data_IF_104735470803
#
_entry.id   IF_104735470803
#
_cell.length_a   1.000
_cell.length_b   1.000
_cell.length_c   1.000
_cell.angle_alpha   90.00
_cell.angle_beta   90.00
_cell.angle_gamma   90.00
#
_symmetry.space_group_name_H-M   'P 1'
#
loop_
_entity.id
_entity.type
_entity.pdbx_description
1 polymer ?
#
# COMPACT_ATOMS: atom_id res chain seq x y z
N UNK A 1 0.48 7.09 -5.68
CA UNK A 1 0.56 7.94 -6.08
C UNK A 1 1.44 7.81 -7.88
N UNK A 2 1.90 6.28 -7.94
CA UNK A 2 2.55 6.18 -9.63
C UNK A 2 2.18 6.44 -10.70
N UNK A 3 0.70 6.05 -10.91
CA UNK A 3 0.56 6.77 -12.22
C UNK A 3 0.47 7.86 -12.63
N UNK A 4 0.26 8.63 -11.24
CA UNK A 4 0.05 10.09 -11.10
C UNK A 4 0.95 11.14 -10.92
N UNK A 5 1.95 10.31 -10.67
CA UNK A 5 3.65 11.00 -10.44
C UNK A 5 4.56 11.31 -11.76
N UNK A 6 4.82 12.52 -11.73
CA UNK A 6 5.85 12.58 -12.83
C UNK A 6 7.21 11.73 -12.62
N UNK A 7 7.52 11.06 -11.61
CA UNK A 7 8.37 10.29 -11.28
C UNK A 7 8.88 8.88 -11.14
N UNK A 8 7.32 8.30 -11.07
CA UNK A 8 6.63 7.08 -11.07
C UNK A 8 7.27 6.32 -9.73
N UNK A 9 6.95 7.36 -8.86
CA UNK A 9 7.69 6.69 -7.63
C UNK A 9 5.93 6.47 -7.13
N UNK A 10 5.69 6.06 -5.52
CA UNK A 10 4.40 5.75 -5.06
C UNK A 10 3.93 6.66 -4.20
N UNK A 11 4.68 8.31 -3.59
CA UNK A 11 4.88 8.98 -2.90
C UNK A 11 5.28 10.30 -3.78
N UNK A 12 5.63 11.26 -2.55
CA UNK A 12 5.94 12.29 -3.22
C UNK A 12 7.27 12.59 -3.50
N UNK A 13 8.45 13.25 -4.17
CA UNK A 13 9.57 13.15 -4.49
C UNK A 13 10.20 14.34 -4.19
N UNK A 14 10.96 14.90 -3.49
CA UNK A 14 11.61 16.41 -2.97
C UNK A 14 13.09 16.53 -2.88
N UNK A 15 14.19 16.83 -3.61
CA UNK A 15 15.56 16.16 -3.84
C UNK A 15 15.87 14.67 -4.16
N UNK A 16 14.83 13.75 -4.70
CA UNK A 16 15.52 12.79 -4.83
C UNK A 16 15.10 11.47 -3.96
N UNK A 17 14.65 12.39 -2.95
CA UNK A 17 13.71 11.58 -1.74
C UNK A 17 12.28 11.51 -1.70
N UNK A 18 11.88 10.07 -1.89
CA UNK A 18 10.50 10.20 -1.35
C UNK A 18 10.13 10.39 0.56
N UNK A 19 9.08 11.19 -0.10
CA UNK A 19 8.72 11.96 1.38
C UNK A 19 7.59 11.07 2.23
N UNK A 20 7.73 10.67 3.32
CA UNK A 20 6.61 9.91 3.97
C UNK A 20 5.40 10.63 4.02
N UNK A 21 5.48 11.38 5.19
CA UNK A 21 4.53 12.43 5.75
C UNK A 21 3.92 12.99 4.83
N UNK A 22 4.29 13.94 4.03
CA UNK A 22 4.22 14.71 2.95
C UNK A 22 3.10 13.95 1.69
N UNK A 23 3.83 12.27 1.61
CA UNK A 23 2.44 11.88 0.89
C UNK A 23 1.61 11.73 1.59
N UNK A 24 1.59 10.95 2.74
CA UNK A 24 0.29 11.15 3.73
C UNK A 24 -1.26 11.91 3.32
N UNK A 25 -1.08 13.27 3.60
CA UNK A 25 -1.76 14.07 2.95
C UNK A 25 -2.15 14.16 1.69
N UNK A 26 -2.00 13.83 0.60
CA UNK A 26 -2.03 13.25 -0.50
C UNK A 26 -2.89 11.94 -0.91
N UNK A 27 -2.49 11.15 -0.37
CA UNK A 27 -3.16 10.02 -0.08
C UNK A 27 -4.52 9.55 0.46
N UNK A 28 -4.70 10.48 1.74
CA UNK A 28 -5.88 11.06 2.34
C UNK A 28 -6.91 11.56 1.17
N UNK A 29 -6.03 12.73 0.79
CA UNK A 29 -6.96 13.24 -0.42
C UNK A 29 -7.64 12.25 -1.37
N UNK A 30 -6.75 11.38 -2.27
CA UNK A 30 -7.42 10.52 -3.02
C UNK A 30 -8.39 9.72 -2.57
N UNK A 31 -7.81 9.35 -1.53
CA UNK A 31 -9.01 8.12 -0.61
C UNK A 31 -10.52 8.81 -0.31
N UNK A 32 -10.39 9.86 -0.39
CA UNK A 32 -11.81 10.76 0.11
C UNK A 32 -12.53 10.76 -1.33
N UNK A 33 -11.52 11.83 -2.94
CA UNK A 33 -11.99 11.57 -3.64
C UNK A 33 -12.69 10.33 -4.16
N UNK A 34 -12.11 9.10 -3.93
CA UNK A 34 -12.86 8.06 -4.53
C UNK A 34 -13.55 7.28 -3.41
N UNK A 35 -13.95 7.69 -2.67
CA UNK A 35 -15.04 7.57 -1.68
C UNK A 35 -16.28 8.30 -2.27
N UNK A 36 -15.83 9.59 -2.87
CA UNK A 36 -17.38 10.51 -3.20
C UNK A 36 -17.33 9.98 -4.36
N UNK A 37 -16.72 9.16 -5.15
CA UNK A 37 -16.97 8.59 -6.86
C UNK A 37 -18.02 7.50 -6.11
N UNK A 38 -18.11 7.21 -5.35
CA UNK A 38 -18.78 5.83 -4.78
C UNK A 38 -17.78 4.13 -5.11
N UNK A 39 -17.17 4.41 -4.59
CA UNK A 39 -15.70 3.51 -4.21
C UNK A 39 -16.31 2.52 -2.92
N UNK A 40 -16.09 1.51 -3.14
CA UNK A 40 -16.30 0.41 -1.09
C UNK A 40 -15.41 0.55 -0.55
N UNK A 41 -14.57 0.14 -1.48
CA UNK A 41 -13.12 -0.32 -0.73
C UNK A 41 -11.55 0.31 -1.88
N UNK A 42 -10.81 0.98 -0.49
CA UNK A 42 -9.76 1.87 -0.75
C UNK A 42 -8.48 0.53 -0.81
N UNK A 43 -7.63 0.36 -2.00
CA UNK A 43 -6.90 -0.15 -1.94
C UNK A 43 -5.12 0.74 -2.09
N UNK A 44 -4.71 1.23 -0.57
CA UNK A 44 -3.56 1.92 -0.87
C UNK A 44 -2.65 0.90 -1.22
N UNK A 45 -1.44 1.20 -2.02
CA UNK A 45 -0.34 0.66 -2.24
C UNK A 45 0.68 0.66 -2.47
N UNK A 46 0.96 2.32 -1.40
CA UNK A 46 2.02 2.75 -1.41
C UNK A 46 3.36 2.58 -0.55
N UNK A 47 3.29 2.02 0.36
CA UNK A 47 4.02 1.69 1.30
C UNK A 47 4.62 2.52 2.04
N UNK A 48 3.83 3.11 2.38
CA UNK A 48 4.15 4.81 3.42
C UNK A 48 4.07 4.36 4.83
N UNK A 49 4.68 4.65 5.44
CA UNK A 49 4.46 3.95 7.02
C UNK A 49 3.23 5.41 7.35
N UNK A 50 2.58 4.29 8.28
CA UNK A 50 1.04 5.28 8.98
C UNK A 50 -0.01 5.29 8.16
N UNK A 51 0.48 5.35 6.43
CA UNK A 51 -0.88 5.47 5.65
C UNK A 51 -2.42 5.11 5.87
N UNK A 52 -2.60 3.88 6.72
CA UNK A 52 -3.72 3.15 6.82
C UNK A 52 -4.53 4.28 7.80
N UNK A 53 -3.96 4.55 8.72
CA UNK A 53 -4.59 5.63 10.05
C UNK A 53 -4.72 7.01 9.53
N UNK A 54 -4.27 7.38 8.74
CA UNK A 54 -4.27 8.28 8.21
C UNK A 54 -5.17 8.69 6.72
N UNK A 55 -5.41 7.52 6.12
CA UNK A 55 -6.82 7.18 5.00
C UNK A 55 -7.77 7.00 6.13
N UNK A 56 -7.92 6.18 6.97
CA UNK A 56 -9.17 6.13 7.50
C UNK A 56 -9.62 6.98 8.66
N UNK A 57 -8.72 7.91 9.24
CA UNK A 57 -9.23 9.44 9.65
C UNK A 57 -9.81 10.33 8.48
N UNK A 58 -8.79 10.15 7.59
CA UNK A 58 -9.49 11.12 6.46
C UNK A 58 -11.03 10.89 5.73
N UNK A 59 -11.24 9.69 6.19
CA UNK A 59 -12.54 9.09 5.29
C UNK A 59 -13.66 9.38 6.43
N UNK A 60 -12.85 9.37 7.37
CA UNK A 60 -14.15 9.45 8.53
C UNK A 60 -14.44 10.60 8.83
N UNK A 61 -13.74 11.84 9.18
CA UNK A 61 -14.13 13.25 9.05
C UNK A 61 -14.86 13.19 7.63
N UNK A 62 -14.78 12.84 6.79
CA UNK A 62 -15.89 13.46 5.23
C UNK A 62 -17.17 12.50 5.70
N UNK A 63 -16.99 11.50 6.46
CA UNK A 63 -18.48 10.78 6.61
C UNK A 63 -17.93 9.48 5.87
N UNK A 64 -17.68 9.02 5.58
CA UNK A 64 -17.07 8.08 4.59
C UNK A 64 -17.01 6.65 5.44
N UNK A 65 -17.51 6.20 6.83
CA UNK A 65 -17.06 5.19 7.75
C UNK A 65 -17.65 4.04 7.30
N UNK A 66 -18.32 3.61 6.14
CA UNK A 66 -18.56 2.37 5.26
C UNK A 66 -17.77 1.82 4.32
N UNK A 67 -16.35 3.42 4.01
CA UNK A 67 -16.04 2.93 3.25
C UNK A 67 -14.57 1.81 3.46
N UNK A 68 -14.16 0.69 3.03
CA UNK A 68 -13.30 0.11 3.31
C UNK A 68 -11.88 0.05 3.41
N UNK A 69 -10.81 -0.46 3.98
CA UNK A 69 -10.01 -0.50 3.64
C UNK A 69 -9.02 -1.47 3.04
N UNK A 70 -8.42 -1.99 2.26
CA UNK A 70 -7.78 -3.07 1.69
C UNK A 70 -6.06 -3.38 1.64
N UNK A 71 -5.65 -3.20 2.70
CA UNK A 71 -3.74 -2.37 2.71
C UNK A 71 -2.89 -3.12 2.11
N UNK A 72 -2.37 -2.94 1.31
CA UNK A 72 -1.26 -3.81 0.63
C UNK A 72 0.10 -3.96 1.46
N UNK A 73 -0.18 -4.86 2.69
CA UNK A 73 0.36 -4.73 4.15
C UNK A 73 1.98 -5.22 3.94
N UNK A 74 2.02 -6.19 2.75
CA UNK A 74 3.26 -6.95 2.39
C UNK A 74 3.58 -6.85 0.76
N UNK A 75 3.95 -5.58 0.44
CA UNK A 75 4.32 -5.82 -0.85
C UNK A 75 6.18 -5.27 -0.78
N UNK A 76 6.22 -6.14 -1.52
CA UNK A 76 7.64 -6.49 -1.98
C UNK A 76 8.52 -5.71 -2.97
N UNK A 77 10.03 -5.18 -3.10
CA UNK A 77 10.51 -4.84 -3.74
C UNK A 77 11.05 -5.64 -4.87
N UNK A 78 9.79 -6.38 -5.52
CA UNK A 78 9.92 -7.71 -6.23
C UNK A 78 10.09 -7.25 -7.78
N UNK A 79 11.03 -8.16 -8.53
CA UNK A 79 11.32 -7.83 -10.24
C UNK A 79 10.25 -8.77 -10.57
N UNK A 80 9.04 -9.06 -10.04
CA UNK A 80 7.71 -9.34 -10.80
C UNK A 80 7.00 -8.21 -11.66
N UNK A 81 7.06 -7.45 -11.08
CA UNK A 81 6.47 -5.97 -11.91
C UNK A 81 6.16 -5.39 -13.17
N UNK A 82 7.74 -5.84 -13.66
CA UNK A 82 7.89 -5.69 -15.24
C UNK A 82 6.68 -5.44 -16.04
N UNK A 83 5.90 -6.29 -16.34
CA UNK A 83 4.65 -6.28 -16.73
C UNK A 83 3.93 -4.97 -16.70
N UNK A 84 3.54 -5.33 -15.45
CA UNK A 84 2.72 -4.32 -14.77
C UNK A 84 3.27 -2.70 -15.00
N UNK A 85 4.35 -2.28 -14.93
CA UNK A 85 4.85 -1.10 -15.39
C UNK A 85 5.23 -1.11 -16.39
N UNK A 86 5.27 -1.90 -17.61
CA UNK A 86 5.41 -1.11 -18.78
C UNK A 86 3.20 -1.07 -19.11
N UNK A 87 2.58 -1.58 -18.91
CA UNK A 87 1.20 -1.75 -18.95
C UNK A 87 0.85 -0.31 -18.48
N UNK A 88 1.40 0.93 -17.17
CA UNK A 88 1.49 2.20 -17.02
C UNK A 88 1.75 2.81 -17.21
N UNK A 89 2.85 2.83 -18.16
CA UNK A 89 4.24 3.50 -18.03
C UNK A 89 4.67 4.17 -16.94
N UNK A 90 5.00 3.26 -15.75
CA UNK A 90 4.99 3.37 -14.08
C UNK A 90 6.35 3.05 -13.98
N UNK A 91 7.21 2.86 -14.32
CA UNK A 91 8.53 2.68 -14.45
C UNK A 91 9.32 3.67 -13.52
N UNK A 92 9.48 3.52 -12.41
CA UNK A 92 10.95 4.50 -11.91
C UNK A 92 11.68 5.40 -12.85
N UNK A 93 11.63 6.86 -13.12
CA UNK A 93 12.31 7.73 -14.37
C UNK A 93 13.95 7.50 -13.30
N UNK A 94 14.50 7.45 -11.93
CA UNK A 94 15.17 7.37 -11.18
C UNK A 94 14.85 6.46 -9.64
N UNK A 95 16.56 5.94 -9.55
CA UNK A 95 15.98 5.09 -8.34
C UNK A 95 15.76 3.37 -8.60
N UNK A 96 15.40 2.96 -7.27
CA UNK A 96 14.40 2.03 -7.16
C UNK A 96 13.39 2.28 -5.95
N UNK A 97 12.22 1.36 -5.80
CA UNK A 97 11.39 1.78 -4.84
C UNK A 97 11.14 0.82 -3.25
N UNK A 98 12.96 0.36 -3.10
CA UNK A 98 13.52 -0.25 -2.08
C UNK A 98 13.35 0.29 -0.98
N UNK A 99 13.27 1.65 -1.04
CA UNK A 99 13.19 2.32 0.29
C UNK A 99 12.02 2.54 1.13
N UNK A 100 10.76 1.95 0.17
CA UNK A 100 9.72 1.98 1.35
C UNK A 100 8.65 0.19 0.82
N UNK A 101 9.46 0.19 -0.22
CA UNK A 101 8.45 -1.68 -0.82
C UNK A 101 9.69 -2.37 0.30
N UNK A 102 9.10 -3.92 0.74
CA UNK A 102 9.85 -4.42 1.45
C UNK A 102 11.08 -5.59 1.07
N UNK A 103 11.80 -5.95 1.81
CA UNK A 103 13.12 -6.70 0.87
C UNK A 103 12.45 -8.02 1.00
N UNK A 104 12.62 -8.37 -0.04
CA UNK A 104 12.25 -9.95 -0.34
C UNK A 104 12.56 -11.13 0.88
N UNK A 105 13.92 -10.54 1.41
CA UNK A 105 14.39 -11.69 2.33
C UNK A 105 13.85 -11.58 3.30
N UNK A 106 13.08 -10.71 3.51
CA UNK A 106 12.49 -10.76 5.14
C UNK A 106 11.29 -11.28 4.98
N UNK A 107 10.44 -12.38 6.21
CA UNK A 107 9.77 -12.26 6.16
C UNK A 107 8.57 -12.16 7.78
N UNK A 108 10.01 -11.94 8.75
CA UNK A 108 8.92 -11.56 10.03
C UNK A 108 8.58 -9.76 9.89
N UNK A 109 9.40 -9.21 9.18
CA UNK A 109 8.69 -8.02 8.83
C UNK A 109 7.29 -8.20 8.52
N UNK A 110 6.71 -8.65 7.28
CA UNK A 110 5.26 -8.83 7.30
C UNK A 110 4.43 -9.05 8.13
N UNK A 111 4.96 -9.43 9.38
CA UNK A 111 4.10 -9.40 10.81
C UNK A 111 4.02 -8.14 11.72
N UNK A 112 4.80 -7.49 11.53
CA UNK A 112 5.29 -6.10 11.99
C UNK A 112 4.22 -4.82 11.10
N UNK A 113 4.17 -5.34 9.81
CA UNK A 113 3.67 -4.40 8.60
C UNK A 113 2.19 -4.67 9.46
N UNK A 114 1.62 -5.94 9.36
CA UNK A 114 0.24 -6.43 9.52
C UNK A 114 -0.14 -6.23 10.45
N UNK A 115 0.36 -5.84 11.68
CA UNK A 115 -0.12 -5.76 12.82
C UNK A 115 -0.29 -4.25 12.93
N UNK A 116 0.60 -3.43 12.39
CA UNK A 116 0.38 -1.70 12.17
C UNK A 116 -0.75 -1.52 11.46
N UNK A 117 -0.62 -2.05 10.42
CA UNK A 117 -2.14 -1.74 9.58
C UNK A 117 -3.54 -2.55 10.08
N UNK A 118 -3.19 -3.05 10.88
CA UNK A 118 -4.75 -3.71 11.76
C UNK A 118 -4.86 -3.03 12.77
N UNK A 119 -3.97 -2.15 13.38
CA UNK A 119 -4.11 -1.40 14.21
C UNK A 119 -4.38 0.09 14.18
N UNK A 120 -4.19 0.48 12.85
CA UNK A 120 -4.47 1.12 11.88
C UNK A 120 -6.37 1.77 11.10
N UNK A 121 -6.62 0.32 11.34
CA UNK A 121 -8.07 -0.01 11.01
C UNK A 121 -8.00 -0.15 9.36
N UNK A 122 -7.29 -1.06 8.75
CA UNK A 122 -6.95 -2.38 7.89
C UNK A 122 -8.24 -2.65 8.07
N UNK A 123 -9.54 -3.39 7.16
CA UNK A 123 -10.28 -4.13 6.55
C UNK A 123 -9.56 -5.61 6.26
N UNK A 124 -9.09 -5.38 5.34
CA UNK A 124 -8.29 -6.74 4.86
C UNK A 124 -6.85 -6.27 4.62
N UNK A 125 -5.84 -7.29 4.50
CA UNK A 125 -4.13 -7.49 4.26
C UNK A 125 -3.99 -7.78 2.96
N UNK A 126 -3.12 -7.28 2.26
CA UNK A 126 -2.64 -8.13 1.18
C UNK A 126 -1.10 -8.34 0.86
N UNK A 127 -1.13 -9.49 0.64
CA UNK A 127 0.49 -10.10 0.26
C UNK A 127 0.74 -9.83 -1.55
N UNK A 128 1.56 -8.72 -1.25
CA UNK A 128 2.14 -8.77 -3.16
C UNK A 128 3.73 -9.13 -3.50
N UNK A 129 4.29 -9.83 -3.80
CA UNK A 129 3.24 -10.56 -4.94
C UNK A 129 2.87 -11.85 -4.87
N UNK A 130 1.57 -12.44 -4.91
CA UNK A 130 1.30 -13.34 -4.30
C UNK A 130 2.29 -15.00 -4.76
N UNK A 131 2.25 -15.11 -5.69
CA UNK A 131 3.17 -17.20 -5.80
C UNK A 131 3.67 -17.26 -5.41
N UNK A 132 5.25 -16.20 -4.99
CA UNK A 132 6.35 -16.65 -4.58
C UNK A 132 6.22 -16.08 -3.42
N UNK A 133 5.34 -15.67 -2.29
CA UNK A 133 4.99 -15.45 -0.84
C UNK A 133 3.76 -15.66 0.20
N UNK A 134 3.41 -17.23 -0.67
CA UNK A 134 2.73 -18.14 -0.58
C UNK A 134 2.82 -18.67 1.15
N UNK A 135 4.34 -18.64 1.47
CA UNK A 135 4.43 -18.56 3.09
C UNK A 135 4.02 -18.01 4.05
N UNK A 136 4.30 -16.32 3.22
CA UNK A 136 3.84 -14.99 4.27
C UNK A 136 1.97 -14.93 4.09
N UNK A 137 1.69 -15.25 2.83
CA UNK A 137 -0.02 -15.59 3.02
C UNK A 137 -0.33 -16.47 3.95
N UNK A 138 0.49 -17.22 4.19
CA UNK A 138 0.04 -18.25 5.51
C UNK A 138 0.38 -17.96 6.59
N UNK A 139 1.96 -17.21 7.01
CA UNK A 139 1.55 -16.83 8.12
C UNK A 139 0.80 -15.08 8.69
N UNK A 140 0.50 -14.53 7.63
CA UNK A 140 -0.71 -13.67 7.90
C UNK A 140 -1.52 -14.31 8.25
N UNK A 141 -2.16 -15.38 7.85
CA UNK A 141 -3.18 -15.94 7.90
C UNK A 141 -3.27 -16.94 9.03
N UNK A 142 -2.24 -17.62 9.79
CA UNK A 142 -2.07 -17.59 11.20
C UNK A 142 -2.27 -16.68 12.60
N UNK A 143 -2.04 -15.40 12.36
CA UNK A 143 -1.56 -14.42 13.31
C UNK A 143 -2.42 -13.49 13.16
N UNK A 144 -3.67 -13.13 12.11
CA UNK A 144 -5.10 -12.29 12.01
C UNK A 144 -6.11 -12.68 11.89
N UNK A 145 -7.02 -12.43 12.56
CA UNK A 145 -7.96 -12.10 12.24
C UNK A 145 -8.89 -11.97 10.68
N UNK A 146 -8.06 -10.87 10.67
CA UNK A 146 -8.68 -9.77 9.02
C UNK A 146 -8.41 -10.97 7.99
N UNK A 147 -9.63 -10.80 7.03
CA UNK A 147 -9.35 -11.44 5.67
C UNK A 147 -7.99 -11.36 4.92
N UNK A 148 -7.65 -12.21 4.25
CA UNK A 148 -6.06 -12.11 3.50
C UNK A 148 -6.46 -12.04 2.19
N UNK A 149 -5.67 -10.81 0.85
CA UNK A 149 -6.24 -10.78 0.19
C UNK A 149 -4.56 -11.39 -0.56
N UNK A 150 -4.49 -11.64 -1.45
CA UNK A 150 -3.49 -12.06 -2.81
C UNK A 150 -3.13 -11.26 -4.12
N UNK A 151 -2.41 -10.69 -4.29
CA UNK A 151 -2.25 -10.30 -5.78
C UNK A 151 -1.40 -10.98 -6.85
N UNK A 152 -2.44 -11.72 -7.84
CA UNK A 152 -1.12 -12.79 -8.81
C UNK A 152 -0.73 -11.72 -9.62
#
# INVERSE_FOLDING_TARGET
>A
MDPYSSDGHDGLVEDGRILNDETLDILGQMAVAQAEAGIDIIGPSDMMDGRIGFIRDALDNEGFTDTGIMSYTAKYASAFYGPFRDALDSAPKGGDKKTYQMDPANKTEALREAFLDESEGADYLMVKPALNYLDIIHILKENTSLPISAYH
#
